data_IF_468398981942
#
_entry.id   IF_468398981942
#
_cell.length_a   1.000
_cell.length_b   1.000
_cell.length_c   1.000
_cell.angle_alpha   90.00
_cell.angle_beta   90.00
_cell.angle_gamma   90.00
#
_symmetry.space_group_name_H-M   'P 1'
#
loop_
_entity.id
_entity.type
_entity.pdbx_description
1 polymer ?
#
# COMPACT_ATOMS: atom_id res chain seq x y z
N UNK A 1 2.12 -28.05 -1.19
CA UNK A 1 1.10 -27.62 -2.48
C UNK A 1 1.70 -26.02 -2.74
N UNK A 2 2.14 -25.94 -4.31
CA UNK A 2 2.76 -24.90 -5.18
C UNK A 2 1.90 -23.72 -4.78
N UNK A 3 1.94 -22.53 -4.74
CA UNK A 3 1.57 -21.58 -4.40
C UNK A 3 1.19 -21.23 -6.14
N UNK A 4 -0.41 -21.03 -6.59
CA UNK A 4 -0.70 -20.65 -7.76
C UNK A 4 -0.05 -18.96 -8.15
N UNK A 5 0.91 -19.28 -8.50
CA UNK A 5 2.00 -18.24 -9.27
C UNK A 5 0.48 -17.94 -10.74
N UNK A 6 -0.07 -16.23 -10.10
CA UNK A 6 -1.02 -16.06 -10.92
C UNK A 6 -0.10 -15.48 -11.83
N UNK A 7 -0.90 -16.00 -13.13
CA UNK A 7 0.15 -15.69 -14.29
C UNK A 7 -0.03 -14.16 -14.54
N UNK A 8 1.68 -13.69 -14.30
CA UNK A 8 1.84 -12.19 -14.91
C UNK A 8 1.95 -12.18 -16.34
N UNK A 9 1.41 -11.03 -16.45
CA UNK A 9 1.81 -10.23 -17.39
C UNK A 9 2.64 -9.30 -17.45
N UNK A 10 4.02 -9.26 -18.09
CA UNK A 10 4.99 -8.33 -18.26
C UNK A 10 4.37 -7.56 -19.82
N UNK A 11 4.48 -6.46 -19.15
CA UNK A 11 3.61 -5.54 -20.59
C UNK A 11 4.66 -4.19 -20.89
N UNK A 12 5.38 -5.00 -21.69
CA UNK A 12 6.53 -3.85 -22.58
C UNK A 12 6.87 -3.28 -23.95
N UNK A 13 5.55 -3.23 -24.31
CA UNK A 13 4.98 -3.18 -25.80
C UNK A 13 4.01 -2.54 -25.66
N UNK A 14 3.95 -1.52 -26.96
CA UNK A 14 2.69 -1.01 -27.17
C UNK A 14 1.22 -1.75 -27.58
N UNK A 15 1.16 -2.84 -28.38
CA UNK A 15 0.48 -3.68 -27.90
C UNK A 15 -0.36 -4.32 -26.78
N UNK A 16 0.97 -4.84 -26.21
CA UNK A 16 0.42 -5.51 -24.71
C UNK A 16 -0.16 -4.09 -23.88
N UNK A 17 0.05 -3.01 -24.00
CA UNK A 17 -0.54 -1.67 -23.04
C UNK A 17 -1.88 -1.64 -23.86
N UNK A 18 -2.14 -2.19 -25.34
CA UNK A 18 -3.51 -1.82 -25.64
C UNK A 18 -4.12 -2.93 -24.81
N UNK A 19 -3.88 -4.05 -25.17
CA UNK A 19 -4.40 -5.29 -24.97
C UNK A 19 -4.95 -5.48 -23.03
N UNK A 20 -4.10 -4.76 -22.73
CA UNK A 20 -4.43 -4.50 -21.01
C UNK A 20 -5.62 -3.33 -21.18
N UNK A 21 -5.28 -2.71 -21.61
CA UNK A 21 -6.19 -1.20 -21.61
C UNK A 21 -7.34 -1.87 -22.05
N UNK A 22 -7.70 -2.15 -23.39
CA UNK A 22 -9.43 -2.74 -23.40
C UNK A 22 -9.57 -3.80 -22.78
N UNK A 23 -8.61 -4.69 -21.62
CA UNK A 23 -9.58 -5.52 -20.47
C UNK A 23 -9.87 -4.86 -19.83
N UNK A 24 -9.13 -3.83 -19.17
CA UNK A 24 -9.82 -3.44 -17.97
C UNK A 24 -11.14 -2.02 -18.40
N UNK A 25 -10.70 -1.99 -19.97
CA UNK A 25 -12.14 -1.25 -20.20
C UNK A 25 -13.40 -1.87 -19.99
N UNK A 26 -13.17 -3.32 -20.22
CA UNK A 26 -14.42 -4.26 -20.65
C UNK A 26 -14.75 -4.57 -18.90
N UNK A 27 -14.24 -4.29 -18.07
CA UNK A 27 -14.77 -4.24 -16.32
C UNK A 27 -16.32 -3.24 -15.97
N UNK A 28 -16.76 -3.57 -15.42
CA UNK A 28 -18.13 -3.19 -14.85
C UNK A 28 -18.15 -2.25 -13.88
N UNK A 29 -17.47 -0.81 -14.21
CA UNK A 29 -17.65 0.25 -13.64
C UNK A 29 -18.39 0.59 -12.56
N UNK A 30 -19.81 0.12 -12.94
CA UNK A 30 -20.93 0.83 -11.67
C UNK A 30 -21.04 0.00 -10.87
N UNK A 31 -20.21 -1.13 -10.36
CA UNK A 31 -20.48 -1.52 -8.99
C UNK A 31 -19.21 -0.95 -8.32
N UNK A 32 -18.39 0.35 -9.09
CA UNK A 32 -17.97 1.15 -8.31
C UNK A 32 -16.76 0.96 -7.03
N UNK A 33 -17.28 1.45 -5.97
CA UNK A 33 -16.48 0.87 -4.12
C UNK A 33 -16.90 -0.47 -3.74
N UNK A 34 -17.69 -1.09 -4.22
CA UNK A 34 -18.22 -2.86 -3.59
C UNK A 34 -17.23 -3.38 -4.39
N UNK A 35 -16.84 -3.21 -5.72
CA UNK A 35 -15.60 -4.23 -6.03
C UNK A 35 -15.06 -3.89 -7.19
N UNK A 36 -13.75 -2.88 -6.47
CA UNK A 36 -12.68 -2.03 -6.97
C UNK A 36 -11.93 -3.23 -8.20
N UNK A 37 -11.98 -2.62 -9.56
CA UNK A 37 -11.64 -3.32 -10.29
C UNK A 37 -9.81 -3.16 -10.43
N UNK A 38 -9.30 -2.25 -10.12
CA UNK A 38 -8.22 -2.35 -9.74
C UNK A 38 -7.55 -1.94 -8.55
N UNK A 39 -6.23 -2.72 -8.37
CA UNK A 39 -5.31 -2.73 -7.70
C UNK A 39 -4.01 -2.00 -7.99
N UNK A 40 -3.26 -0.87 -7.53
CA UNK A 40 -2.36 -0.33 -8.27
C UNK A 40 -0.61 0.19 -7.49
N UNK A 41 0.13 -0.46 -7.42
CA UNK A 41 1.95 0.26 -7.03
C UNK A 41 2.81 0.64 -7.89
N UNK A 42 3.43 1.52 -7.75
CA UNK A 42 4.54 2.04 -8.58
C UNK A 42 5.83 2.04 -7.61
N UNK A 43 6.85 1.21 -9.19
CA UNK A 43 7.58 1.56 -8.40
C UNK A 43 9.30 1.76 -9.13
N UNK A 44 10.53 2.62 -8.40
CA UNK A 44 10.71 3.49 -9.12
C UNK A 44 12.20 4.16 -8.23
N UNK A 45 13.02 4.66 -9.30
CA UNK A 45 14.35 5.29 -8.59
C UNK A 45 14.01 6.19 -7.70
N UNK A 46 13.89 6.31 -6.42
CA UNK A 46 13.68 7.31 -5.59
C UNK A 46 12.39 7.85 -5.91
N UNK A 47 11.17 7.00 -5.78
CA UNK A 47 10.07 7.40 -6.25
C UNK A 47 8.90 8.39 -6.00
N UNK A 48 8.79 9.54 -7.01
CA UNK A 48 8.24 10.54 -6.31
C UNK A 48 9.02 11.80 -7.84
N UNK A 49 8.45 12.94 -7.50
CA UNK A 49 9.26 14.27 -9.03
C UNK A 49 10.86 13.65 -9.14
N UNK A 50 11.48 13.79 -8.14
CA UNK A 50 12.87 14.15 -7.92
C UNK A 50 13.31 12.78 -8.86
N UNK A 51 12.79 12.08 -8.49
CA UNK A 51 13.31 10.49 -9.03
C UNK A 51 12.97 10.50 -10.49
N UNK A 52 12.44 8.65 -10.46
CA UNK A 52 12.01 8.33 -11.68
C UNK A 52 10.52 7.13 -11.56
N UNK A 53 9.72 7.00 -12.40
CA UNK A 53 9.10 6.12 -12.16
C UNK A 53 9.44 4.43 -13.22
N UNK A 54 9.94 3.58 -12.77
CA UNK A 54 10.53 2.69 -13.30
C UNK A 54 9.44 1.46 -13.76
N UNK A 55 8.52 1.38 -12.75
CA UNK A 55 7.69 -0.06 -13.08
C UNK A 55 6.15 0.79 -12.36
N UNK A 56 4.92 -0.08 -13.34
CA UNK A 56 3.88 0.50 -12.93
C UNK A 56 3.06 -0.94 -12.94
N UNK A 57 2.41 -1.51 -11.77
CA UNK A 57 1.90 -2.86 -11.11
C UNK A 57 0.67 -2.61 -11.00
N UNK A 58 -0.18 -3.28 -11.91
CA UNK A 58 -1.95 -3.25 -12.06
C UNK A 58 -2.58 -4.82 -11.86
N UNK A 59 -2.32 -4.87 -11.02
CA UNK A 59 -3.85 -5.97 -10.86
C UNK A 59 -5.08 -5.54 -10.91
N UNK A 60 -5.69 -6.46 -12.11
CA UNK A 60 -7.04 -6.22 -12.81
C UNK A 60 -7.95 -7.46 -12.18
N UNK A 61 -8.64 -6.75 -11.10
CA UNK A 61 -9.36 -7.93 -10.07
C UNK A 61 -10.90 -7.70 -10.68
N UNK A 62 -11.28 -8.54 -11.89
CA UNK A 62 -12.38 -8.74 -12.03
C UNK A 62 -13.74 -9.83 -10.56
N UNK A 63 -12.49 -10.41 -10.96
CA UNK A 63 -13.29 -11.36 -9.61
C UNK A 63 -12.22 -12.13 -9.07
N UNK A 64 -12.28 -12.69 -8.12
CA UNK A 64 -11.13 -13.74 -7.54
C UNK A 64 -10.50 -15.01 -8.20
N UNK A 65 -11.15 -15.13 -9.31
CA UNK A 65 -10.81 -16.00 -9.94
C UNK A 65 -10.30 -15.55 -11.54
N UNK A 66 -10.25 -14.44 -12.00
CA UNK A 66 -9.90 -13.72 -12.77
C UNK A 66 -9.10 -12.69 -12.57
N UNK A 67 -8.72 -12.66 -11.68
CA UNK A 67 -7.52 -11.41 -10.87
C UNK A 67 -6.42 -11.88 -11.59
N UNK A 68 -5.78 -10.96 -12.33
CA UNK A 68 -4.01 -10.82 -13.06
C UNK A 68 -3.76 -9.87 -13.06
N UNK A 69 -2.17 -9.88 -12.22
CA UNK A 69 -1.37 -9.05 -12.01
C UNK A 69 -0.79 -8.38 -13.33
N UNK A 70 -0.63 -7.21 -13.88
CA UNK A 70 0.17 -6.97 -14.81
C UNK A 70 1.15 -5.88 -14.44
N UNK A 71 2.46 -5.87 -15.05
CA UNK A 71 3.66 -4.82 -14.79
C UNK A 71 4.30 -4.72 -15.64
N UNK A 72 4.05 -3.21 -15.92
CA UNK A 72 3.76 -2.28 -16.94
C UNK A 72 5.34 -1.84 -17.19
N UNK A 73 6.21 -1.88 -17.92
CA UNK A 73 7.63 -1.47 -18.19
C UNK A 73 7.68 0.32 -18.66
N UNK A 74 7.31 0.56 -17.71
CA UNK A 74 7.72 2.37 -17.52
C UNK A 74 8.49 2.57 -17.86
N UNK A 75 10.06 2.40 -17.69
CA UNK A 75 11.30 2.54 -18.00
C UNK A 75 11.47 2.71 -19.70
N UNK A 76 11.27 1.54 -19.94
CA UNK A 76 11.36 1.46 -21.73
C UNK A 76 9.78 2.07 -22.62
N UNK A 77 9.16 1.87 -22.16
CA UNK A 77 7.74 2.60 -22.46
C UNK A 77 7.61 3.78 -22.33
N UNK A 78 7.80 4.31 -21.49
CA UNK A 78 7.84 6.11 -20.74
C UNK A 78 6.38 6.14 -21.57
N UNK A 79 6.41 7.27 -21.92
CA UNK A 79 4.98 8.16 -22.55
C UNK A 79 4.02 7.33 -23.13
N UNK A 80 4.85 5.98 -23.68
CA UNK A 80 4.00 4.99 -24.58
C UNK A 80 2.99 3.96 -23.97
N UNK A 81 3.67 4.18 -22.87
CA UNK A 81 2.17 3.24 -21.46
C UNK A 81 1.53 3.90 -21.16
N UNK A 82 1.21 5.48 -21.21
CA UNK A 82 0.01 6.09 -21.03
C UNK A 82 -0.70 6.74 -21.84
N UNK A 83 0.17 6.78 -23.26
CA UNK A 83 -0.59 7.29 -24.61
C UNK A 83 -1.33 6.38 -25.61
N UNK A 84 -0.80 4.94 -25.53
CA UNK A 84 -1.51 4.24 -25.90
C UNK A 84 -2.52 3.79 -25.87
N UNK A 85 -3.62 3.86 -27.32
CA UNK A 85 -4.45 3.55 -27.29
C UNK A 85 -5.48 2.13 -27.24
N UNK A 86 -6.50 1.94 -26.80
CA UNK A 86 -6.88 0.50 -26.68
C UNK A 86 -7.97 0.60 -28.07
N UNK A 87 -8.26 -0.88 -28.50
CA UNK A 87 -9.75 -0.89 -29.68
C UNK A 87 -10.81 -0.08 -29.27
N UNK A 88 -10.81 0.31 -27.71
CA UNK A 88 -12.17 1.19 -27.42
C UNK A 88 -11.86 2.72 -27.68
N UNK A 89 -10.45 2.94 -28.13
CA UNK A 89 -10.18 4.43 -28.36
C UNK A 89 -9.92 4.96 -26.82
N UNK A 90 -9.49 4.45 -25.64
CA UNK A 90 -8.59 5.16 -24.44
C UNK A 90 -8.02 4.58 -24.44
N UNK A 91 -6.87 5.06 -23.45
CA UNK A 91 -5.41 4.98 -23.36
C UNK A 91 -5.73 4.56 -21.54
N UNK A 92 -4.42 4.11 -21.31
CA UNK A 92 -4.00 4.01 -19.72
C UNK A 92 -4.09 5.54 -18.77
N UNK A 93 -3.93 6.35 -19.64
CA UNK A 93 -4.39 7.99 -19.22
C UNK A 93 -5.64 8.25 -18.58
N UNK A 94 -6.33 7.68 -19.59
CA UNK A 94 -7.81 7.91 -19.43
C UNK A 94 -8.61 7.30 -18.67
N UNK A 95 -7.72 6.28 -18.29
CA UNK A 95 -8.88 5.65 -16.90
C UNK A 95 -7.87 5.69 -15.79
N UNK A 96 -6.84 6.28 -15.62
CA UNK A 96 -6.18 6.55 -14.38
C UNK A 96 -6.82 8.19 -13.90
N UNK A 97 -6.94 8.89 -15.00
CA UNK A 97 -7.96 10.10 -14.76
C UNK A 97 -9.50 9.91 -14.69
N UNK A 98 -9.82 8.85 -14.98
CA UNK A 98 -11.15 9.02 -15.10
C UNK A 98 -11.67 8.28 -13.48
N UNK A 99 -12.61 8.78 -12.55
CA UNK A 99 -13.46 8.80 -11.30
C UNK A 99 -13.93 7.24 -11.61
N UNK A 100 -14.40 7.36 -12.84
CA UNK A 100 -15.63 5.84 -13.13
C UNK A 100 -14.78 4.95 -12.60
N UNK A 101 -13.52 4.43 -13.20
CA UNK A 101 -12.25 3.17 -13.05
C UNK A 101 -11.79 3.69 -11.15
N UNK A 102 -12.42 2.80 -10.05
CA UNK A 102 -12.06 2.87 -8.83
C UNK A 102 -10.44 2.44 -8.66
N UNK A 103 -9.44 3.23 -8.52
CA UNK A 103 -8.49 2.56 -8.57
C UNK A 103 -7.86 2.51 -6.72
N UNK A 104 -7.58 1.32 -6.52
CA UNK A 104 -6.91 0.96 -5.18
C UNK A 104 -5.49 1.37 -5.05
N UNK A 105 -4.82 1.62 -4.15
CA UNK A 105 -3.72 2.10 -3.43
C UNK A 105 -3.50 1.89 -1.93
N UNK A 106 -2.62 1.69 -1.72
CA UNK A 106 -1.76 1.62 -0.46
C UNK A 106 -0.63 2.90 -0.24
N UNK A 107 -1.45 3.85 0.63
CA UNK A 107 -0.41 5.33 0.13
C UNK A 107 0.02 5.89 -0.88
N UNK A 108 -0.86 6.24 -1.84
CA UNK A 108 -0.82 6.94 -3.17
C UNK A 108 -0.06 8.57 -2.92
N UNK A 109 0.73 8.86 -2.54
CA UNK A 109 1.13 10.14 -2.26
C UNK A 109 2.23 9.72 -3.39
N UNK A 110 3.36 9.07 -3.20
CA UNK A 110 4.45 9.35 -3.82
C UNK A 110 4.10 8.65 -5.59
N UNK A 111 3.39 7.37 -5.36
CA UNK A 111 2.61 7.28 -6.50
C UNK A 111 2.10 8.31 -7.52
N UNK A 112 1.19 9.05 -6.98
CA UNK A 112 0.02 9.86 -7.66
C UNK A 112 1.00 11.69 -8.03
N UNK A 113 2.49 11.63 -6.86
CA UNK A 113 3.20 12.42 -7.63
C UNK A 113 4.18 11.98 -8.77
N UNK A 114 5.22 11.10 -8.42
CA UNK A 114 5.75 10.41 -9.79
C UNK A 114 4.67 10.38 -11.09
N UNK A 115 3.61 9.64 -11.40
CA UNK A 115 2.31 9.67 -12.04
C UNK A 115 1.96 11.22 -12.86
N UNK A 116 1.99 12.60 -12.04
CA UNK A 116 1.70 13.94 -12.33
C UNK A 116 3.13 14.13 -12.80
N UNK A 117 4.01 14.50 -12.40
CA UNK A 117 5.23 15.31 -12.42
C UNK A 117 6.02 14.47 -13.97
N UNK A 118 6.05 13.26 -14.01
CA UNK A 118 6.74 13.05 -14.95
C UNK A 118 5.72 12.41 -16.18
N UNK A 119 4.59 12.22 -16.49
CA UNK A 119 3.25 12.41 -17.10
C UNK A 119 2.34 12.55 -16.96
N UNK A 120 2.35 13.73 -16.50
CA UNK A 120 1.19 14.71 -15.98
C UNK A 120 -0.10 14.22 -16.10
N UNK A 121 -0.28 12.87 -15.11
CA UNK A 121 -1.32 12.44 -14.91
C UNK A 121 -2.41 12.91 -13.99
N UNK A 122 -3.53 13.22 -13.97
CA UNK A 122 -4.46 13.45 -13.25
C UNK A 122 -4.79 12.81 -11.95
N UNK A 123 -4.71 12.12 -11.45
CA UNK A 123 -5.04 10.88 -10.67
C UNK A 123 -6.75 10.93 -10.13
N UNK A 124 -7.42 10.26 -10.36
CA UNK A 124 -8.92 10.39 -9.77
C UNK A 124 -9.41 9.62 -9.13
N UNK A 125 -10.57 9.02 -8.94
CA UNK A 125 -11.16 7.85 -8.32
C UNK A 125 -10.12 7.24 -7.65
N UNK A 126 -9.45 7.93 -6.57
CA UNK A 126 -8.71 6.33 -5.85
C UNK A 126 -9.53 6.35 -4.76
N UNK A 127 -9.01 4.92 -3.73
CA UNK A 127 -9.39 4.49 -2.87
C UNK A 127 -7.73 3.80 -2.15
N UNK A 128 -7.75 5.29 -1.08
CA UNK A 128 -6.55 4.58 -0.05
C UNK A 128 -6.50 3.65 0.61
N UNK A 129 -6.24 2.31 1.11
CA UNK A 129 -6.12 1.42 1.58
C UNK A 129 -5.45 1.58 3.25
N UNK A 130 -4.48 2.45 3.67
CA UNK A 130 -3.70 2.79 4.59
C UNK A 130 -4.32 3.66 5.51
N UNK A 131 -5.53 4.52 4.44
CA UNK A 131 -6.92 5.45 5.24
C UNK A 131 -7.90 4.88 5.71
N UNK A 132 -8.05 3.61 4.82
CA UNK A 132 -9.40 2.41 5.20
C UNK A 132 -8.96 2.04 6.51
N UNK A 133 -7.57 1.39 6.41
CA UNK A 133 -7.44 0.51 7.60
C UNK A 133 -7.26 1.58 9.22
N UNK A 134 -6.71 2.84 8.76
CA UNK A 134 -6.39 3.67 10.00
C UNK A 134 -7.91 4.32 10.67
N UNK A 135 -8.48 4.74 9.53
CA UNK A 135 -10.21 5.45 9.92
C UNK A 135 -11.12 3.91 10.72
N UNK A 136 -10.84 2.52 10.38
CA UNK A 136 -11.19 1.40 11.15
C UNK A 136 -10.55 1.24 12.39
N UNK A 137 -9.89 1.67 12.91
CA UNK A 137 -9.35 1.87 14.22
C UNK A 137 -10.41 2.48 15.46
N UNK A 138 -10.51 1.60 16.32
CA UNK A 138 -11.38 2.07 17.77
C UNK A 138 -11.15 3.29 18.08
N UNK A 139 -10.10 4.17 18.60
CA UNK A 139 -9.34 5.24 19.20
C UNK A 139 -8.59 6.14 18.84
N UNK A 140 -9.45 7.90 18.85
CA UNK A 140 -8.04 8.56 18.18
C UNK A 140 -6.59 8.55 18.41
N UNK A 141 -6.88 7.79 19.52
CA UNK A 141 -4.99 7.64 19.75
C UNK A 141 -4.19 6.24 19.09
N UNK A 142 -5.22 5.05 19.33
CA UNK A 142 -4.88 4.19 18.06
C UNK A 142 -4.44 4.66 16.63
N UNK A 143 -5.44 5.80 16.39
CA UNK A 143 -5.01 6.30 14.67
C UNK A 143 -4.28 7.39 14.42
N UNK A 144 -3.28 7.90 15.71
CA UNK A 144 -2.21 8.75 15.53
C UNK A 144 -1.15 7.94 14.56
N UNK A 145 -0.94 7.08 14.33
CA UNK A 145 -0.04 6.56 12.96
C UNK A 145 -0.35 5.87 12.07
N UNK A 146 -0.04 6.08 10.82
CA UNK A 146 -0.03 5.08 9.71
C UNK A 146 0.09 3.91 9.89
N UNK A 147 -0.06 2.69 9.28
CA UNK A 147 0.56 1.64 9.46
C UNK A 147 1.36 1.46 7.45
N UNK A 148 2.15 0.79 8.06
CA UNK A 148 2.81 0.28 6.66
C UNK A 148 2.17 -1.37 5.87
N UNK A 149 2.40 -1.32 4.69
CA UNK A 149 1.59 -1.98 3.82
C UNK A 149 1.76 -3.62 4.24
N UNK A 150 3.35 -4.21 4.82
CA UNK A 150 4.02 -5.11 5.46
C UNK A 150 2.88 -5.40 6.42
N UNK A 151 3.16 -4.62 7.29
CA UNK A 151 2.35 -4.67 8.63
C UNK A 151 0.89 -5.12 8.70
N UNK A 152 0.05 -4.77 7.46
CA UNK A 152 -1.21 -5.09 7.40
C UNK A 152 -1.77 -6.18 6.39
N UNK A 153 -0.70 -6.23 5.61
CA UNK A 153 -0.39 -8.27 5.06
C UNK A 153 0.22 -8.85 6.05
N UNK A 154 0.87 -9.21 6.94
CA UNK A 154 1.39 -9.90 7.92
C UNK A 154 0.14 -10.34 8.97
N UNK A 155 -0.35 -9.31 9.12
CA UNK A 155 -1.65 -9.59 10.48
C UNK A 155 -3.05 -10.02 9.71
N UNK A 156 -2.96 -10.29 8.30
CA UNK A 156 -4.25 -10.38 7.11
C UNK A 156 -3.62 -12.29 6.44
N UNK A 157 -2.42 -12.47 7.15
CA UNK A 157 -2.03 -13.83 6.15
C UNK A 157 -1.67 -14.58 7.69
N UNK A 158 -1.50 -16.31 6.94
CA UNK A 158 -1.49 -17.01 8.40
C UNK A 158 -0.43 -18.07 7.91
N UNK A 159 0.24 -18.51 9.14
CA UNK A 159 1.50 -19.68 9.08
C UNK A 159 2.36 -19.38 7.41
N UNK A 160 2.47 -20.67 6.46
CA UNK A 160 3.09 -20.23 5.82
C UNK A 160 3.25 -19.78 5.03
N UNK A 161 2.03 -19.28 4.53
CA UNK A 161 1.52 -17.81 3.32
C UNK A 161 2.57 -16.68 3.79
N UNK A 162 2.31 -16.64 5.11
CA UNK A 162 3.08 -15.05 5.49
C UNK A 162 4.09 -15.37 5.42
N UNK A 163 5.13 -16.53 5.70
CA UNK A 163 6.38 -16.87 5.35
C UNK A 163 6.46 -16.53 4.16
N UNK A 164 6.28 -16.89 2.89
CA UNK A 164 6.06 -17.42 2.05
C UNK A 164 6.58 -15.69 1.52
N UNK A 165 5.66 -15.11 1.73
CA UNK A 165 5.03 -13.51 1.42
C UNK A 165 6.37 -12.70 1.42
N UNK A 166 6.48 -12.80 3.27
CA UNK A 166 7.63 -12.09 3.82
C UNK A 166 9.16 -12.24 3.06
N UNK A 167 9.23 -13.70 3.19
CA UNK A 167 10.64 -14.58 2.43
C UNK A 167 10.60 -13.39 1.25
N UNK A 168 9.41 -13.37 0.18
CA UNK A 168 9.94 -12.53 -1.14
C UNK A 168 9.76 -11.23 -1.32
N UNK A 169 9.10 -10.52 -0.26
CA UNK A 169 9.41 -8.93 0.06
C UNK A 169 11.03 -8.98 0.13
N UNK A 170 11.42 -9.84 1.21
CA UNK A 170 12.94 -9.51 1.70
C UNK A 170 13.80 -9.91 0.71
N UNK A 171 13.37 -10.53 -0.26
CA UNK A 171 14.48 -10.92 -1.78
C UNK A 171 14.49 -9.58 -2.26
N UNK A 172 13.75 -9.50 -2.69
CA UNK A 172 13.34 -7.78 -3.62
C UNK A 172 13.76 -6.90 -3.68
N UNK A 173 13.47 -6.30 -1.91
CA UNK A 173 13.87 -5.20 -0.95
C UNK A 173 15.36 -5.03 -0.96
N UNK A 174 16.26 -6.49 -0.61
CA UNK A 174 17.82 -6.84 -0.79
C UNK A 174 18.10 -6.05 -1.99
N UNK A 175 17.46 -6.16 -3.11
CA UNK A 175 18.00 -6.14 -4.30
C UNK A 175 17.99 -4.30 -5.02
N UNK A 176 16.91 -3.81 -4.32
CA UNK A 176 16.39 -2.00 -4.50
C UNK A 176 17.02 -1.52 -3.67
N UNK A 177 17.17 -1.58 -2.45
CA UNK A 177 17.07 -0.66 -1.23
C UNK A 177 18.48 -0.75 -1.19
N UNK A 178 18.79 0.84 -1.35
CA UNK A 178 20.58 0.60 -0.74
C UNK A 178 20.96 0.29 0.89
N UNK A 179 20.22 0.39 1.55
CA UNK A 179 20.07 0.37 2.90
C UNK A 179 20.22 -1.28 3.11
N UNK A 180 19.88 -2.32 2.40
CA UNK A 180 19.96 -3.59 2.31
C UNK A 180 21.36 -3.93 1.62
N UNK A 181 22.17 -3.01 0.67
CA UNK A 181 23.37 -3.51 -0.21
C UNK A 181 22.95 -3.50 -1.53
N UNK A 182 21.43 -2.85 -1.77
CA UNK A 182 20.99 -2.92 -2.93
C UNK A 182 21.24 -1.82 -3.83
N UNK A 183 20.65 -1.84 -4.79
CA UNK A 183 20.73 -0.28 -5.85
C UNK A 183 19.03 -0.01 -6.32
N UNK A 184 18.61 0.96 -6.19
CA UNK A 184 17.60 1.66 -7.18
C UNK A 184 17.79 1.61 -8.48
N UNK A 185 18.76 1.68 -9.11
CA UNK A 185 18.99 1.09 -10.46
C UNK A 185 18.55 -0.25 -11.41
N UNK A 186 18.10 -0.99 -9.96
CA UNK A 186 18.13 -2.41 -10.40
C UNK A 186 16.30 -2.59 -10.83
N UNK A 187 15.84 -1.63 -10.51
CA UNK A 187 14.47 -1.53 -10.97
C UNK A 187 14.58 -0.99 -12.65
N UNK A 188 15.58 -0.54 -13.05
CA UNK A 188 15.75 -0.51 -14.63
C UNK A 188 16.17 -1.50 -15.78
N UNK A 189 16.88 -2.19 -15.01
CA UNK A 189 17.95 -3.16 -16.10
C UNK A 189 16.68 -4.61 -16.65
N UNK A 190 17.11 -4.62 -17.69
CA UNK A 190 16.66 -5.92 -18.43
C UNK A 190 17.28 -7.01 -18.61
N UNK A 191 16.34 -8.45 -18.71
CA UNK A 191 15.48 -8.76 -18.30
C UNK A 191 14.83 -8.57 -16.27
N UNK A 192 13.88 -7.94 -16.13
CA UNK A 192 13.66 -7.68 -14.58
C UNK A 192 13.86 -8.83 -14.13
N UNK A 193 14.40 -8.91 -12.94
CA UNK A 193 14.86 -9.51 -11.76
C UNK A 193 13.00 -10.20 -11.49
N UNK A 194 13.70 -12.28 -11.46
CA UNK A 194 12.31 -12.46 -11.06
C UNK A 194 11.87 -12.40 -9.24
N UNK A 195 12.75 -12.04 -8.67
CA UNK A 195 12.82 -11.50 -7.27
C UNK A 195 11.96 -10.21 -7.60
N UNK A 196 12.41 -9.37 -8.21
CA UNK A 196 11.49 -8.28 -8.31
C UNK A 196 10.12 -8.23 -8.57
N UNK A 197 9.94 -8.95 -9.77
CA UNK A 197 8.45 -9.47 -10.30
C UNK A 197 7.90 -10.01 -9.03
N UNK A 198 8.13 -10.80 -8.22
CA UNK A 198 7.90 -11.45 -6.75
C UNK A 198 7.11 -10.14 -6.38
N UNK A 199 8.19 -9.63 -5.77
CA UNK A 199 8.33 -8.29 -5.07
C UNK A 199 6.95 -7.14 -5.52
N UNK A 200 6.99 -7.29 -6.73
CA UNK A 200 5.82 -5.88 -7.34
C UNK A 200 4.57 -6.58 -7.58
N UNK A 201 4.60 -8.11 -7.37
CA UNK A 201 3.17 -8.67 -7.21
C UNK A 201 2.68 -8.90 -6.14
N UNK A 202 3.70 -9.03 -5.17
CA UNK A 202 3.40 -8.89 -3.35
C UNK A 202 2.66 -8.17 -2.96
N UNK A 203 3.48 -6.22 -3.63
CA UNK A 203 2.32 -5.39 -3.06
C UNK A 203 0.89 -4.91 -3.07
N UNK A 204 0.46 -5.57 -4.42
CA UNK A 204 -0.72 -5.49 -4.98
C UNK A 204 -1.72 -6.71 -4.90
N UNK A 205 -1.19 -7.89 -4.38
CA UNK A 205 -1.95 -9.41 -5.16
C UNK A 205 -2.37 -9.19 -3.09
N UNK A 206 -2.68 -8.76 -2.03
CA UNK A 206 -2.82 -8.32 -1.08
C UNK A 206 -4.00 -7.51 -0.99
N UNK A 207 -4.14 -6.45 -1.47
CA UNK A 207 -5.10 -5.80 -1.62
C UNK A 207 -6.27 -5.44 -1.60
N UNK A 208 -6.90 -6.69 -2.72
CA UNK A 208 -8.06 -7.10 -2.50
C UNK A 208 -8.75 -7.24 -1.42
N UNK A 209 -7.78 -8.08 -0.88
CA UNK A 209 -8.70 -8.84 0.66
C UNK A 209 -8.34 -7.40 1.58
N UNK A 210 -6.78 -6.73 1.37
CA UNK A 210 -7.26 -5.79 2.77
C UNK A 210 -8.44 -4.79 2.77
N UNK A 211 -8.30 -4.28 1.03
CA UNK A 211 -9.86 -3.22 0.90
C UNK A 211 -11.07 -4.01 1.62
N UNK A 212 -11.07 -5.40 1.44
CA UNK A 212 -12.46 -6.38 1.87
C UNK A 212 -12.49 -6.26 3.62
N UNK A 213 -11.61 -6.46 4.31
CA UNK A 213 -10.92 -6.29 5.41
C UNK A 213 -11.53 -4.61 6.24
N UNK A 214 -10.95 -3.88 5.12
CA UNK A 214 -10.56 -2.26 5.93
C UNK A 214 -12.48 -1.71 5.45
N UNK A 215 -13.10 -2.45 4.61
CA UNK A 215 -14.25 -1.52 3.99
C UNK A 215 -15.49 -1.42 5.14
N UNK A 216 -15.73 -0.45 5.43
CA UNK A 216 -17.11 0.25 6.23
C UNK A 216 -18.61 0.09 5.29
N UNK A 217 -19.40 -0.15 5.55
CA UNK A 217 -21.01 -0.52 5.80
C UNK A 217 -21.58 1.06 4.98
N UNK A 218 -20.79 1.79 6.09
CA UNK A 218 -21.56 3.63 6.49
C UNK A 218 -21.28 4.24 5.21
N UNK A 219 -22.14 5.16 4.86
CA UNK A 219 -21.91 6.11 3.52
C UNK A 219 -20.57 7.52 4.62
N UNK A 220 -21.11 7.63 5.75
CA UNK A 220 -20.43 8.46 5.82
C UNK A 220 -19.23 8.17 6.44
N UNK A 221 -18.75 6.98 6.48
CA UNK A 221 -17.41 6.86 6.82
C UNK A 221 -16.29 6.59 5.11
N UNK A 222 -17.25 6.01 4.13
CA UNK A 222 -16.81 6.03 2.96
C UNK A 222 -16.54 7.04 2.72
N UNK A 223 -17.75 8.10 3.13
CA UNK A 223 -17.08 9.85 2.01
C UNK A 223 -16.06 10.22 2.81
N UNK A 224 -15.36 10.25 3.83
CA UNK A 224 -14.25 10.31 4.36
C UNK A 224 -13.22 9.91 3.80
N UNK A 225 -13.29 8.68 3.96
CA UNK A 225 -12.03 8.12 2.68
C UNK A 225 -11.89 8.43 1.74
N UNK A 226 -13.27 8.42 0.91
CA UNK A 226 -13.19 8.45 -0.30
C UNK A 226 -12.40 10.61 -0.42
N UNK A 227 -12.80 11.31 -0.04
CA UNK A 227 -12.39 12.80 -0.02
C UNK A 227 -10.98 12.85 1.15
N UNK A 228 -10.03 12.12 1.78
CA UNK A 228 -9.09 11.75 2.11
C UNK A 228 -7.96 11.24 1.15
N UNK A 229 -8.85 10.61 0.37
CA UNK A 229 -7.78 9.93 -0.69
C UNK A 229 -7.85 10.75 -1.58
N UNK A 230 -8.88 11.50 -1.88
CA UNK A 230 -8.62 12.65 -3.06
C UNK A 230 -7.74 13.79 -2.68
N UNK A 231 -8.21 13.90 -1.40
CA UNK A 231 -7.04 15.50 -0.70
C UNK A 231 -5.60 14.66 -0.72
N UNK A 232 -5.09 13.36 -0.57
CA UNK A 232 -3.74 13.14 -0.73
C UNK A 232 -3.19 12.86 -2.39
N UNK A 233 -3.92 12.32 -3.22
CA UNK A 233 -4.07 13.09 -4.69
C UNK A 233 -3.75 14.50 -5.11
N UNK A 234 -5.19 15.40 -4.78
CA UNK A 234 -4.57 16.85 -5.17
C UNK A 234 -3.52 17.22 -4.26
N UNK A 235 -2.75 16.96 -3.08
CA UNK A 235 -1.95 17.48 -2.49
C UNK A 235 -0.49 17.01 -2.96
N UNK A 236 -0.73 15.73 -3.21
CA UNK A 236 0.93 15.08 -3.93
C UNK A 236 1.00 16.13 -5.36
N UNK A 237 0.52 16.50 -6.19
CA UNK A 237 0.52 17.10 -7.29
C UNK A 237 0.64 18.02 -7.43
N UNK A 238 0.66 19.12 -6.11
CA UNK A 238 0.87 20.46 -5.88
C UNK A 238 2.49 20.37 -6.19
N UNK A 239 3.17 21.81 -6.47
CA UNK A 239 4.88 21.85 -6.38
C UNK A 239 5.02 22.01 -5.01
N UNK A 240 4.10 22.33 -4.13
CA UNK A 240 4.55 21.68 -2.61
C UNK A 240 4.60 21.17 -1.69
N UNK A 241 4.12 19.71 -2.69
CA UNK A 241 4.21 18.65 -1.88
C UNK A 241 5.75 18.18 -2.04
N UNK A 242 6.35 17.65 -0.53
CA UNK A 242 7.57 17.00 0.03
C UNK A 242 7.47 15.44 -0.13
N UNK A 243 8.28 14.58 -0.96
CA UNK A 243 8.12 13.49 -1.22
C UNK A 243 8.60 12.76 0.35
N UNK A 244 9.41 13.87 1.19
CA UNK A 244 10.48 12.69 1.77
C UNK A 244 10.30 13.42 3.84
N UNK A 245 8.88 14.04 3.52
CA UNK A 245 8.83 15.33 4.47
C UNK A 245 8.14 13.74 5.80
N UNK A 246 8.62 14.44 7.29
CA UNK A 246 8.44 13.39 8.46
C UNK A 246 7.42 13.23 8.74
N UNK A 247 6.22 14.38 8.42
CA UNK A 247 4.46 13.63 9.29
C UNK A 247 4.44 12.90 8.47
N UNK A 248 4.58 12.48 7.09
CA UNK A 248 3.80 11.45 6.15
C UNK A 248 3.06 10.12 7.06
N UNK A 249 3.99 9.83 7.90
CA UNK A 249 3.65 9.06 9.55
C UNK A 249 2.31 9.01 9.92
N UNK A 250 1.85 10.21 10.16
CA UNK A 250 0.62 10.74 10.87
C UNK A 250 -0.42 11.30 10.23
N UNK A 251 -1.12 10.57 11.34
CA UNK A 251 -2.49 10.50 10.45
C UNK A 251 -3.32 11.56 9.89
N UNK A 252 -4.07 11.89 8.75
CA UNK A 252 -4.62 13.27 8.45
C UNK A 252 -6.09 13.86 8.88
N UNK A 253 -6.43 12.85 9.97
CA UNK A 253 -7.60 13.01 10.55
C UNK A 253 -7.94 14.17 11.29
N UNK A 254 -8.36 15.08 11.13
CA UNK A 254 -8.74 16.74 11.93
C UNK A 254 -9.34 16.04 13.47
N UNK A 255 -9.78 17.22 14.34
CA UNK A 255 -10.11 16.73 15.81
C UNK A 255 -11.85 16.27 15.61
N UNK A 256 -12.64 16.60 14.74
CA UNK A 256 -13.63 16.36 14.36
C UNK A 256 -13.99 15.21 13.84
N UNK A 257 -13.08 14.88 12.54
CA UNK A 257 -13.24 13.80 12.11
C UNK A 257 -12.93 13.12 13.05
N UNK A 258 -11.74 12.80 13.57
CA UNK A 258 -11.91 11.73 14.71
C UNK A 258 -12.76 11.62 15.72
N UNK A 259 -13.16 12.51 16.42
CA UNK A 259 -14.15 12.01 17.02
C UNK A 259 -15.55 11.77 16.39
N UNK A 260 -15.80 11.85 15.25
CA UNK A 260 -17.10 11.52 14.15
C UNK A 260 -16.66 9.85 14.31
N UNK A 261 -15.29 9.18 14.04
CA UNK A 261 -14.80 8.30 13.68
C UNK A 261 -14.92 7.04 15.21
N UNK A 262 -14.41 8.06 16.17
CA UNK A 262 -14.49 7.11 17.21
C UNK A 262 -16.59 6.90 17.82
N UNK A 263 -17.18 7.59 17.44
CA UNK A 263 -18.90 7.43 17.51
C UNK A 263 -19.34 6.75 16.82
N UNK A 264 -18.50 5.94 15.47
CA UNK A 264 -18.73 4.83 14.57
C UNK A 264 -18.28 3.84 14.86
N UNK A 265 -17.62 3.85 15.40
CA UNK A 265 -16.32 2.37 16.31
C UNK A 265 -17.65 1.66 16.90
N UNK A 266 -18.20 2.67 17.96
CA UNK A 266 -19.43 2.15 19.09
C UNK A 266 -20.63 1.47 18.60
N UNK A 267 -20.67 2.03 17.13
CA UNK A 267 -22.29 1.69 16.35
C UNK A 267 -22.18 -0.12 15.35
N UNK A 268 -20.97 0.00 15.42
CA UNK A 268 -20.15 -1.27 14.38
C UNK A 268 -19.42 -2.73 14.99
N UNK A 269 -20.07 -2.87 16.13
CA UNK A 269 -19.06 -4.17 16.46
C UNK A 269 -19.40 -5.07 15.94
N UNK A 270 -18.23 -5.69 14.76
CA UNK A 270 -18.21 -6.95 14.29
C UNK A 270 -18.07 -7.52 15.15
N UNK A 271 -19.23 -8.53 15.61
CA UNK A 271 -19.37 -10.11 16.03
C UNK A 271 -18.19 -10.74 16.58
N UNK A 272 -18.85 -9.88 17.78
CA UNK A 272 -18.31 -11.48 19.25
C UNK A 272 -18.92 -12.40 19.46
N UNK A 273 -19.71 -13.20 18.11
CA UNK A 273 -20.65 -13.78 18.70
C UNK A 273 -20.28 -15.14 18.94
N UNK A 274 -19.01 -15.50 19.28
CA UNK A 274 -18.74 -16.66 20.14
C UNK A 274 -18.22 -16.20 21.75
N UNK A 275 -18.85 -16.69 22.31
CA UNK A 275 -18.68 -15.90 23.90
C UNK A 275 -17.52 -16.41 24.08
N UNK A 276 -17.49 -16.19 25.96
CA UNK A 276 -17.38 -16.57 26.97
C UNK A 276 -17.41 -15.83 28.19
N UNK A 277 -18.50 -16.06 28.56
CA UNK A 277 -19.58 -15.67 30.46
C UNK A 277 -18.14 -14.97 31.11
N UNK A 278 -18.71 -13.64 32.35
CA UNK A 278 -18.14 -13.35 33.53
C UNK A 278 -18.07 -14.90 33.83
N UNK A 279 -16.78 -14.72 34.62
CA UNK A 279 -16.32 -15.52 35.80
C UNK A 279 -15.65 -14.83 35.93
N UNK A 280 -15.73 -14.68 37.72
CA UNK A 280 -14.76 -14.48 38.20
C UNK A 280 -13.34 -15.17 39.32
N UNK A 281 -12.44 -14.24 38.61
CA UNK A 281 -11.44 -14.17 39.71
C UNK A 281 -10.08 -15.64 39.36
N UNK A 282 -8.87 -15.37 38.73
CA UNK A 282 -8.11 -15.51 39.67
C UNK A 282 -6.89 -14.81 37.95
N UNK A 283 -5.71 -14.24 38.62
CA UNK A 283 -4.34 -14.52 37.87
C UNK A 283 -3.95 -14.43 36.89
N UNK A 284 -3.51 -13.39 36.44
CA UNK A 284 -3.48 -12.27 35.37
C UNK A 284 -1.68 -12.78 35.02
N UNK A 285 -1.09 -13.64 34.33
CA UNK A 285 0.10 -13.59 34.07
C UNK A 285 1.33 -13.53 32.79
N UNK A 286 1.30 -12.42 32.45
CA UNK A 286 2.06 -11.39 31.94
C UNK A 286 1.78 -9.68 31.73
N UNK A 287 2.23 -9.32 33.53
CA UNK A 287 2.88 -8.48 33.16
C UNK A 287 4.43 -8.29 32.89
N UNK A 288 4.68 -7.11 31.56
CA UNK A 288 5.97 -6.67 31.31
C UNK A 288 7.01 -5.86 31.54
N UNK A 289 7.82 -6.80 32.42
CA UNK A 289 9.15 -6.18 33.30
C UNK A 289 10.12 -5.21 32.83
N UNK A 290 9.70 -4.20 32.01
CA UNK A 290 11.14 -3.46 31.24
C UNK A 290 10.73 -1.83 31.96
N UNK A 291 10.25 -1.51 32.60
CA UNK A 291 9.73 -0.27 33.39
C UNK A 291 9.90 0.41 34.44
N UNK A 292 11.23 -0.04 35.19
CA UNK A 292 11.95 0.47 36.57
C UNK A 292 13.14 0.75 36.28
N UNK A 293 13.63 1.17 36.62
CA UNK A 293 14.44 2.05 37.44
C UNK A 293 16.28 1.83 37.25
N UNK A 294 16.89 2.81 36.72
CA UNK A 294 18.24 3.44 36.75
C UNK A 294 18.85 3.35 38.19
N UNK A 295 19.72 2.36 38.78
CA UNK A 295 20.85 3.10 39.69
C UNK A 295 21.80 2.15 40.20
N UNK A 296 22.67 2.67 39.91
CA UNK A 296 24.51 2.33 40.56
C UNK A 296 25.24 0.94 40.44
N UNK A 297 26.14 1.31 39.77
CA UNK A 297 27.63 0.46 40.17
C UNK A 297 27.81 -0.71 40.09
N UNK A 298 28.13 -1.36 39.39
CA UNK A 298 29.85 -1.99 39.34
C UNK A 298 29.94 -2.80 38.19
N UNK A 299 31.58 -2.91 37.79
CA UNK A 299 32.34 -3.39 36.79
C UNK A 299 31.57 -5.06 36.52
N UNK A 300 31.75 -5.38 35.16
CA UNK A 300 32.89 -6.17 34.73
C UNK A 300 32.53 -6.80 33.24
N UNK A 301 33.46 -6.35 32.48
CA UNK A 301 33.31 -6.94 30.96
C UNK A 301 32.88 -8.20 30.67
N UNK A 302 32.22 -8.05 29.02
CA UNK A 302 32.03 -9.50 28.48
C UNK A 302 31.15 -9.71 27.64
N UNK A 303 31.30 -9.35 26.24
CA UNK A 303 30.74 -8.70 24.92
C UNK A 303 29.11 -9.65 24.78
N UNK A 304 27.78 -9.00 24.32
CA UNK A 304 27.25 -9.56 23.25
C UNK A 304 26.52 -7.93 22.79
N UNK A 305 26.36 -7.77 21.27
CA UNK A 305 25.95 -7.06 20.84
C UNK A 305 24.48 -6.51 20.84
N UNK A 306 23.99 -5.32 21.26
CA UNK A 306 22.55 -5.36 21.35
C UNK A 306 22.61 -4.16 20.16
N UNK A 307 21.83 -4.79 19.09
CA UNK A 307 21.01 -4.21 18.03
C UNK A 307 19.49 -3.72 18.90
N UNK A 308 19.59 -2.95 19.50
CA UNK A 308 18.64 -2.06 19.81
C UNK A 308 18.49 -0.61 18.80
N UNK A 309 18.17 -1.15 17.69
CA UNK A 309 18.21 0.59 16.72
C UNK A 309 17.18 1.53 16.69
N UNK A 310 18.11 2.51 17.56
CA UNK A 310 17.59 4.02 18.32
C UNK A 310 17.04 4.83 16.66
N UNK A 311 16.00 4.23 16.07
CA UNK A 311 15.11 5.13 15.02
C UNK A 311 15.22 6.73 15.07
N UNK A 312 15.52 7.37 15.87
CA UNK A 312 15.55 8.40 16.89
C UNK A 312 16.79 9.15 16.44
N UNK A 313 17.69 8.90 15.37
CA UNK A 313 18.47 10.09 15.10
C UNK A 313 18.96 9.29 13.35
N UNK A 314 18.58 8.82 12.97
CA UNK A 314 18.78 8.87 10.93
C UNK A 314 17.39 9.65 10.86
N UNK A 315 17.86 10.34 9.66
CA UNK A 315 17.03 11.08 8.82
C UNK A 315 16.21 10.48 8.28
N UNK A 316 14.85 10.56 8.72
CA UNK A 316 13.24 9.84 8.04
C UNK A 316 13.57 9.83 6.93
N UNK A 317 13.60 8.68 6.41
CA UNK A 317 13.04 8.89 4.22
C UNK A 317 11.46 8.53 4.40
N UNK A 318 11.02 7.64 4.96
CA UNK A 318 9.84 7.46 4.70
C UNK A 318 9.73 6.05 5.27
N UNK A 319 8.26 5.15 5.38
CA UNK A 319 7.76 3.99 5.94
C UNK A 319 8.13 3.29 3.65
N UNK A 320 8.96 2.24 3.97
CA UNK A 320 9.28 1.90 2.37
C UNK A 320 7.10 1.07 2.42
N UNK A 321 7.07 1.08 0.56
CA UNK A 321 5.70 0.73 0.39
C UNK A 321 4.85 -0.59 1.35
#
# INVERSE_FOLDING_TARGET
MATCLINTVFVDTQQGVSDLVDWISLQDTWLGDIQPPLYIDAEGERLGRDGKLSLLTILVHPSKFLARPHIIDIHNLGNLAFSTVGGSGKSLKDILESSKFIKVFFDVRNDSDALHFHYNIKLDGVRDVQLMENARRRTTNSRKFLSGLAKCIEESLYGPERDQWRRSKEKGEKLWNPQKGGSYSVLNIRPLPAELIEYCIGDVQHLPTLFEKYKCGTDRWKGLVVKESYNRVLTSQTARYSPHGTDRALSPWTPEQNRMLDTWAEVNPQNDYFGHSEDNGTDDPWDDPWDRRWNKEDEWDDGCDNDYEDWTRADWEGPPS
#
